data_IF_124130081738
#
_entry.id   IF_124130081738
#
_cell.length_a   1.000
_cell.length_b   1.000
_cell.length_c   1.000
_cell.angle_alpha   90.00
_cell.angle_beta   90.00
_cell.angle_gamma   90.00
#
_symmetry.space_group_name_H-M   'P 1'
#
loop_
_entity.id
_entity.type
_entity.pdbx_description
1 polymer ?
#
# COMPACT_ATOMS: atom_id res chain seq x y z
N UNK A 1 6.36 -12.57 -21.45
CA UNK A 1 5.31 -11.88 -21.58
C UNK A 1 5.78 -11.12 -20.18
N UNK A 2 5.45 -9.55 -20.14
CA UNK A 2 6.58 -9.06 -19.00
C UNK A 2 5.76 -9.09 -17.80
N UNK A 3 4.70 -9.54 -17.57
CA UNK A 3 3.92 -9.85 -16.22
C UNK A 3 3.88 -11.37 -15.47
N UNK A 4 5.19 -11.98 -16.22
CA UNK A 4 5.47 -13.59 -15.80
C UNK A 4 6.67 -13.05 -15.18
N UNK A 5 7.05 -12.30 -14.67
CA UNK A 5 8.33 -12.11 -13.80
C UNK A 5 8.19 -11.87 -12.18
N UNK A 6 7.62 -12.80 -11.47
CA UNK A 6 7.95 -12.03 -10.00
C UNK A 6 8.81 -11.36 -9.71
N UNK A 7 8.54 -10.71 -8.75
CA UNK A 7 9.46 -10.06 -8.07
C UNK A 7 10.36 -11.02 -7.05
N UNK A 8 11.80 -11.14 -7.61
CA UNK A 8 12.45 -11.90 -6.67
C UNK A 8 13.29 -10.88 -5.50
N UNK A 9 13.04 -11.25 -3.98
CA UNK A 9 13.97 -10.58 -3.15
C UNK A 9 15.54 -10.55 -3.30
N UNK A 10 16.03 -9.64 -3.65
CA UNK A 10 17.33 -9.11 -3.50
C UNK A 10 18.03 -9.08 -1.97
N UNK A 11 18.80 -9.37 -1.08
CA UNK A 11 19.29 -9.32 -0.30
C UNK A 11 21.06 -8.59 -0.82
N UNK A 12 20.90 -7.13 0.18
CA UNK A 12 22.53 -6.49 0.16
C UNK A 12 23.28 -6.22 1.86
N UNK A 13 23.99 -6.41 1.69
CA UNK A 13 24.95 -6.22 2.90
C UNK A 13 25.99 -4.79 2.53
N UNK A 14 26.18 -4.28 3.78
CA UNK A 14 27.36 -3.45 4.11
C UNK A 14 28.02 -3.76 5.53
N UNK A 15 29.20 -3.33 5.17
CA UNK A 15 30.31 -3.64 6.28
C UNK A 15 30.97 -1.77 6.87
N UNK A 16 30.21 -1.06 6.37
CA UNK A 16 31.08 0.37 6.43
C UNK A 16 29.72 1.47 6.44
N UNK A 17 28.80 1.17 6.96
CA UNK A 17 27.72 1.68 7.30
C UNK A 17 27.12 2.43 6.45
N UNK A 18 26.54 1.88 5.12
CA UNK A 18 26.16 1.80 3.64
C UNK A 18 26.78 2.38 2.63
N UNK A 19 27.99 2.69 2.66
CA UNK A 19 29.20 3.24 1.71
C UNK A 19 29.04 2.54 0.70
N UNK A 20 29.48 1.04 1.06
CA UNK A 20 28.99 -0.26 -0.05
C UNK A 20 28.28 -0.81 -0.16
N UNK A 21 27.96 -1.52 -0.62
CA UNK A 21 26.70 -3.00 -0.70
C UNK A 21 27.25 -4.00 -1.78
N UNK A 22 27.02 -5.15 -0.80
CA UNK A 22 27.26 -6.43 -1.29
C UNK A 22 26.19 -7.29 -1.62
N UNK A 23 26.29 -7.88 -2.96
CA UNK A 23 24.91 -8.54 -3.30
C UNK A 23 25.38 -10.01 -2.06
N UNK A 24 24.19 -11.05 -1.93
CA UNK A 24 24.82 -11.73 -1.21
C UNK A 24 24.08 -13.04 -2.20
N UNK A 25 24.74 -13.96 -2.58
CA UNK A 25 24.42 -14.44 -3.48
C UNK A 25 23.13 -15.41 -3.52
N UNK A 26 22.28 -15.54 -4.17
CA UNK A 26 20.97 -16.49 -4.22
C UNK A 26 20.60 -17.43 -2.42
N UNK A 27 19.98 -16.61 -1.68
CA UNK A 27 19.00 -17.19 -1.31
C UNK A 27 18.40 -17.05 -1.70
N UNK A 28 16.92 -18.30 -2.55
CA UNK A 28 15.84 -18.05 -3.43
C UNK A 28 14.38 -17.13 -2.31
N UNK A 29 15.32 -16.12 -1.58
CA UNK A 29 14.17 -15.41 -0.60
C UNK A 29 12.89 -15.22 -1.75
N UNK A 30 11.76 -14.87 -1.63
CA UNK A 30 10.43 -14.20 -2.19
C UNK A 30 10.79 -12.54 -2.32
N UNK A 31 10.15 -12.11 -3.21
CA UNK A 31 10.28 -10.41 -2.63
C UNK A 31 10.50 -10.36 -1.22
N UNK A 32 11.07 -9.37 -0.87
CA UNK A 32 10.83 -9.18 0.70
C UNK A 32 9.81 -7.73 0.81
N UNK A 33 9.42 -7.75 2.05
CA UNK A 33 8.68 -6.29 2.14
C UNK A 33 9.40 -5.73 3.32
N UNK A 34 9.89 -6.14 4.73
CA UNK A 34 10.28 -5.70 5.80
C UNK A 34 11.12 -6.63 6.23
N UNK A 35 12.70 -5.46 6.97
CA UNK A 35 14.01 -6.40 7.33
C UNK A 35 14.28 -5.42 8.43
N UNK A 36 14.19 -6.57 9.75
CA UNK A 36 14.85 -6.08 10.66
C UNK A 36 15.98 -7.08 11.35
N UNK A 37 16.83 -6.25 12.28
CA UNK A 37 17.35 -6.75 13.26
C UNK A 37 17.62 -6.62 14.65
N UNK A 38 17.36 -7.13 14.97
CA UNK A 38 17.18 -6.91 17.03
C UNK A 38 18.88 -7.38 17.39
N UNK A 39 19.98 -7.95 16.78
CA UNK A 39 21.51 -7.79 17.11
C UNK A 39 22.06 -8.15 15.93
N UNK A 40 23.41 -7.63 15.53
CA UNK A 40 24.10 -8.12 14.16
C UNK A 40 24.54 -9.86 13.73
N UNK A 41 23.35 -10.43 14.89
CA UNK A 41 23.81 -11.68 14.49
C UNK A 41 22.37 -12.55 14.21
N UNK A 42 21.10 -11.67 14.96
CA UNK A 42 19.92 -12.01 14.85
C UNK A 42 18.68 -10.84 14.40
N UNK A 43 17.74 -11.02 13.08
CA UNK A 43 17.20 -10.94 12.35
C UNK A 43 16.03 -11.35 11.90
N UNK A 44 14.96 -10.61 11.30
CA UNK A 44 13.97 -11.14 11.00
C UNK A 44 13.89 -10.27 9.54
N UNK A 45 12.93 -11.14 8.10
CA UNK A 45 12.68 -10.67 6.67
C UNK A 45 11.37 -11.68 6.73
N UNK A 46 10.22 -10.33 6.71
CA UNK A 46 8.90 -10.61 5.93
C UNK A 46 8.74 -10.52 4.25
N UNK A 47 8.36 -11.09 3.29
CA UNK A 47 7.96 -11.08 2.37
C UNK A 47 7.03 -11.95 1.75
N UNK A 48 6.78 -11.75 0.02
CA UNK A 48 5.44 -12.76 -0.55
C UNK A 48 5.86 -13.58 0.00
N UNK A 49 4.27 -14.60 -0.07
CA UNK A 49 4.29 -16.34 0.20
C UNK A 49 4.79 -16.44 -1.05
N UNK A 50 5.35 -18.20 -1.22
CA UNK A 50 5.64 -19.00 -2.40
C UNK A 50 5.14 -20.54 -1.91
N UNK A 51 5.21 -20.88 -3.20
CA UNK A 51 5.29 -22.21 -3.01
C UNK A 51 6.46 -23.03 -2.07
N UNK A 52 7.95 -22.18 -2.38
CA UNK A 52 8.85 -23.29 -1.62
C UNK A 52 8.28 -22.38 0.05
N UNK A 53 8.11 -21.06 0.11
CA UNK A 53 8.16 -20.88 1.24
C UNK A 53 6.29 -20.29 1.89
N UNK A 54 5.47 -21.08 1.73
CA UNK A 54 4.11 -20.50 1.75
C UNK A 54 3.88 -19.38 3.35
N UNK A 55 4.53 -19.45 4.15
CA UNK A 55 4.48 -18.40 5.66
C UNK A 55 4.96 -17.33 5.33
N UNK A 56 5.66 -17.04 4.37
CA UNK A 56 6.46 -15.65 3.82
C UNK A 56 7.10 -14.70 4.92
N UNK A 57 7.34 -15.36 5.91
CA UNK A 57 8.58 -14.70 7.32
C UNK A 57 9.40 -15.80 7.10
N UNK A 58 10.52 -15.23 7.76
CA UNK A 58 12.35 -16.10 7.83
C UNK A 58 12.85 -15.03 8.91
N UNK A 59 13.76 -16.02 9.56
CA UNK A 59 14.47 -15.43 10.62
C UNK A 59 16.14 -15.86 9.81
N UNK A 60 17.34 -15.08 10.67
CA UNK A 60 18.51 -15.49 10.85
C UNK A 60 19.20 -15.31 11.78
N UNK A 61 20.20 -16.18 12.41
CA UNK A 61 21.20 -15.66 13.63
C UNK A 61 22.04 -16.17 13.15
N UNK A 62 22.72 -15.47 11.83
CA UNK A 62 24.15 -15.38 11.27
C UNK A 62 24.17 -14.14 10.07
N UNK A 63 23.50 -12.86 10.62
CA UNK A 63 23.54 -11.50 10.22
C UNK A 63 23.19 -12.06 8.90
N UNK A 64 22.21 -12.20 8.63
CA UNK A 64 21.16 -12.29 7.09
C UNK A 64 22.35 -13.41 6.11
N UNK A 65 23.48 -13.97 6.14
CA UNK A 65 23.87 -14.84 5.49
C UNK A 65 23.13 -16.41 5.20
N UNK A 66 22.59 -16.42 6.09
CA UNK A 66 21.21 -17.25 6.00
C UNK A 66 20.23 -17.34 6.31
N UNK A 67 18.94 -17.67 5.99
CA UNK A 67 17.34 -17.34 6.11
C UNK A 67 16.42 -18.67 6.06
N UNK A 68 16.13 -18.71 7.37
CA UNK A 68 15.13 -19.88 7.95
C UNK A 68 13.89 -19.43 8.04
N UNK A 69 12.89 -20.40 7.28
CA UNK A 69 11.59 -20.10 7.34
C UNK A 69 10.78 -20.58 8.41
N UNK A 70 9.99 -19.75 8.84
CA UNK A 70 9.15 -19.43 10.13
C UNK A 70 7.71 -19.80 9.65
N UNK A 71 7.12 -21.68 9.94
CA UNK A 71 6.09 -21.84 9.80
C UNK A 71 5.02 -21.47 10.13
N UNK A 72 3.55 -21.69 9.86
CA UNK A 72 2.56 -21.05 10.25
C UNK A 72 1.37 -20.81 9.70
N UNK A 73 0.75 -19.78 9.69
CA UNK A 73 -0.37 -18.76 8.84
C UNK A 73 -0.05 -18.89 7.63
N UNK A 74 -0.72 -18.70 6.56
CA UNK A 74 -0.31 -18.49 4.43
C UNK A 74 -1.45 -18.06 4.52
N UNK A 75 -1.03 -16.12 4.82
CA UNK A 75 -1.89 -15.03 4.09
C UNK A 75 -1.64 -15.14 2.59
N UNK A 76 -2.24 -14.62 2.13
CA UNK A 76 -2.43 -14.10 0.73
C UNK A 76 -1.12 -13.00 0.92
N UNK A 77 -0.78 -12.51 1.31
CA UNK A 77 0.53 -10.96 1.76
C UNK A 77 0.44 -10.56 2.97
N UNK A 78 2.11 -10.84 3.63
CA UNK A 78 2.32 -10.12 4.35
C UNK A 78 2.57 -8.58 3.76
N UNK A 79 2.33 -7.26 4.43
CA UNK A 79 2.81 -5.54 3.68
C UNK A 79 3.69 -5.38 4.82
N UNK A 80 3.49 -5.79 5.73
CA UNK A 80 4.21 -4.91 6.88
C UNK A 80 4.62 -6.14 7.97
N UNK A 81 5.62 -5.58 9.47
CA UNK A 81 5.66 -6.24 10.24
C UNK A 81 6.48 -5.34 11.33
N UNK A 82 6.59 -5.81 12.80
CA UNK A 82 7.25 -5.54 13.78
C UNK A 82 7.64 -5.63 14.47
N UNK A 83 9.33 -5.87 14.68
CA UNK A 83 9.58 -6.93 15.87
C UNK A 83 9.91 -6.78 17.07
N UNK A 84 9.47 -6.58 18.19
CA UNK A 84 9.95 -6.02 19.33
C UNK A 84 11.43 -6.88 19.91
N UNK A 85 11.66 -8.11 19.38
CA UNK A 85 12.58 -8.70 20.26
C UNK A 85 12.97 -9.86 18.97
N UNK A 86 14.34 -10.31 19.53
CA UNK A 86 14.56 -11.38 18.69
C UNK A 86 13.75 -13.02 18.28
N UNK A 87 12.73 -13.10 19.25
CA UNK A 87 11.58 -13.95 19.47
C UNK A 87 10.18 -13.90 18.70
N UNK A 88 9.75 -12.62 18.91
CA UNK A 88 8.62 -11.80 18.27
C UNK A 88 8.04 -10.92 18.07
N UNK A 89 7.51 -10.71 17.07
CA UNK A 89 7.00 -9.67 16.71
C UNK A 89 5.19 -9.81 15.87
N UNK A 90 5.08 -8.69 15.57
CA UNK A 90 3.53 -8.58 14.77
C UNK A 90 3.72 -8.37 13.20
N UNK A 91 2.98 -8.92 12.63
CA UNK A 91 2.79 -9.36 10.92
C UNK A 91 1.59 -8.69 10.16
N UNK A 92 1.23 -8.08 9.20
CA UNK A 92 -0.63 -7.61 9.04
C UNK A 92 0.17 -7.58 7.34
N UNK A 93 -1.03 -8.00 6.63
CA UNK A 93 -0.98 -7.43 5.11
C UNK A 93 -2.33 -7.43 4.81
N UNK A 94 -2.36 -8.27 3.32
CA UNK A 94 -3.64 -8.01 2.94
C UNK A 94 -5.19 -8.84 3.01
N UNK A 95 -6.18 -7.95 2.97
CA UNK A 95 -7.45 -9.01 3.57
C UNK A 95 -7.66 -9.28 4.87
N UNK A 96 -6.98 -8.62 5.74
CA UNK A 96 -7.06 -8.17 7.22
C UNK A 96 -5.77 -9.53 7.62
N UNK A 97 -5.44 -9.83 6.94
CA UNK A 97 -4.14 -11.27 7.26
C UNK A 97 -3.44 -10.08 8.83
N UNK A 98 -3.40 -10.48 9.81
CA UNK A 98 -2.86 -10.40 11.08
C UNK A 98 -2.22 -11.71 11.72
N UNK A 99 -1.41 -11.61 12.10
CA UNK A 99 -0.18 -12.18 13.45
C UNK A 99 0.56 -11.62 14.18
N UNK A 100 0.91 -13.03 15.13
CA UNK A 100 2.10 -12.32 15.81
C UNK A 100 2.73 -13.48 15.43
N UNK A 101 3.84 -13.08 15.05
CA UNK A 101 5.14 -14.05 14.69
C UNK A 101 5.80 -14.50 15.86
N UNK A 102 6.41 -15.61 16.11
CA UNK A 102 7.25 -16.37 16.69
C UNK A 102 8.55 -17.31 16.42
N UNK A 103 9.85 -17.61 16.95
CA UNK A 103 10.49 -18.52 16.13
C UNK A 103 10.08 -19.38 15.88
N UNK A 104 8.72 -20.04 16.77
CA UNK A 104 8.29 -21.12 16.72
C UNK A 104 7.22 -21.04 15.95
N UNK A 105 6.44 -20.32 15.26
CA UNK A 105 5.59 -19.67 14.09
C UNK A 105 4.88 -18.75 14.23
N UNK A 106 3.75 -18.85 13.99
CA UNK A 106 2.84 -17.64 13.67
C UNK A 106 1.31 -18.02 14.88
N UNK A 107 1.08 -17.07 15.35
CA UNK A 107 -0.45 -16.96 15.54
C UNK A 107 -0.89 -16.03 15.30
N UNK A 108 -2.20 -16.70 14.86
CA UNK A 108 -3.47 -15.58 13.62
C UNK A 108 -4.41 -15.25 15.08
N UNK A 109 -4.05 -13.49 14.67
CA UNK A 109 -5.03 -12.51 15.23
C UNK A 109 -6.48 -12.88 15.45
N UNK A 110 -6.90 -12.36 16.74
CA UNK A 110 -8.42 -12.70 17.13
C UNK A 110 -9.05 -11.70 16.66
N UNK A 111 -8.45 -10.68 15.72
CA UNK A 111 -9.47 -9.63 15.29
C UNK A 111 -10.35 -9.98 14.52
N UNK A 112 -11.70 -9.42 14.30
CA UNK A 112 -12.23 -9.27 13.38
C UNK A 112 -12.10 -8.79 11.67
N UNK A 113 -13.02 -9.58 11.06
CA UNK A 113 -13.01 -8.91 9.82
C UNK A 113 -12.60 -7.55 9.50
N UNK A 114 -12.06 -7.00 8.82
CA UNK A 114 -11.68 -5.44 8.15
C UNK A 114 -12.20 -5.58 6.73
N UNK A 115 -12.96 -6.88 5.76
CA UNK A 115 -12.98 -6.97 4.91
C UNK A 115 -12.05 -7.21 3.79
N UNK A 116 -11.96 -6.21 2.57
CA UNK A 116 -11.04 -6.45 1.61
C UNK A 116 -9.78 -5.15 1.88
N UNK A 117 -10.16 -4.71 3.12
CA UNK A 117 -9.02 -3.79 3.71
C UNK A 117 -7.24 -3.89 3.81
N UNK A 118 -6.57 -3.76 3.24
CA UNK A 118 -4.95 -3.95 3.88
C UNK A 118 -4.51 -3.27 5.15
N UNK A 119 -3.90 -3.79 5.89
CA UNK A 119 -2.99 -3.41 6.81
C UNK A 119 -1.38 -3.02 6.19
N UNK A 120 -1.75 -1.51 6.38
CA UNK A 120 -0.11 -1.02 5.06
C UNK A 120 1.26 -0.72 5.89
N UNK A 121 1.03 -0.72 7.12
CA UNK A 121 1.98 -0.48 8.30
C UNK A 121 1.78 -0.78 9.76
N UNK A 122 2.35 -0.99 10.45
CA UNK A 122 2.69 -1.07 12.01
C UNK A 122 3.97 -0.95 12.44
N UNK A 123 3.39 -0.27 13.30
CA UNK A 123 4.66 -0.21 14.82
C UNK A 123 4.54 -0.36 16.66
N UNK A 124 4.93 -1.81 17.05
CA UNK A 124 4.86 -2.02 18.01
C UNK A 124 5.27 -1.16 19.14
N UNK A 125 4.69 -1.11 20.30
CA UNK A 125 4.75 -0.03 21.31
C UNK A 125 4.85 -0.58 22.54
N UNK A 126 6.03 -0.46 23.32
CA UNK A 126 6.62 -1.04 24.69
C UNK A 126 6.26 -2.77 25.06
N UNK A 127 5.67 -3.00 25.61
CA UNK A 127 5.84 -4.69 25.70
C UNK A 127 4.26 -5.27 25.20
N UNK A 128 3.07 -4.33 25.39
CA UNK A 128 1.99 -5.13 24.90
C UNK A 128 0.75 -4.30 23.82
N UNK A 129 1.74 -2.85 23.42
CA UNK A 129 1.11 -1.67 22.86
C UNK A 129 1.22 -1.55 21.01
N UNK A 130 0.95 -0.98 20.56
CA UNK A 130 0.83 -0.88 19.07
C UNK A 130 0.40 -0.19 18.07
N UNK A 131 0.33 0.07 16.83
CA UNK A 131 -0.36 0.90 16.37
C UNK A 131 -0.74 0.36 14.81
N UNK A 132 -1.27 0.02 14.16
CA UNK A 132 -1.70 -0.27 12.56
C UNK A 132 -2.70 0.97 12.01
N UNK A 133 -2.09 0.77 10.31
CA UNK A 133 -2.77 1.95 9.59
C UNK A 133 -3.17 0.96 8.49
N UNK A 134 -3.73 1.47 7.73
CA UNK A 134 -4.07 1.07 6.01
C UNK A 134 -5.42 1.65 5.31
N UNK A 135 -5.61 1.12 4.43
CA UNK A 135 -6.99 1.05 3.68
C UNK A 135 -7.78 1.46 4.25
N UNK A 136 -9.05 2.58 3.25
CA UNK A 136 -9.70 3.59 3.61
C UNK A 136 -10.12 4.03 4.97
N UNK A 137 -8.95 4.10 5.96
CA UNK A 137 -8.54 5.28 6.78
C UNK A 137 -8.52 4.23 8.30
N UNK A 138 -7.93 2.75 7.92
CA UNK A 138 -7.93 2.19 8.73
C UNK A 138 -6.71 2.58 9.68
N UNK A 139 -7.44 2.74 11.04
CA UNK A 139 -6.53 2.80 12.58
C UNK A 139 -6.77 2.28 13.43
N UNK A 140 -6.08 1.12 14.06
CA UNK A 140 -6.31 0.02 14.82
C UNK A 140 -5.24 0.13 15.95
N UNK A 141 -5.77 0.13 17.24
CA UNK A 141 -4.07 -0.11 18.22
C UNK A 141 -4.25 -1.56 18.73
N UNK A 142 -3.41 -2.07 19.49
CA UNK A 142 -3.17 -3.65 20.56
C UNK A 142 -3.07 -3.19 21.64
N UNK A 143 -3.35 -3.60 22.51
CA UNK A 143 -2.43 -3.89 23.86
C UNK A 143 -2.47 -5.38 24.62
N UNK A 144 -2.48 -6.24 23.62
CA UNK A 144 -1.90 -7.66 23.67
C UNK A 144 -0.80 -7.58 22.60
N UNK A 145 0.22 -7.38 22.40
CA UNK A 145 1.48 -7.56 21.23
C UNK A 145 0.97 -8.12 20.03
N UNK A 146 -0.43 -7.38 19.60
CA UNK A 146 -0.73 -7.64 18.19
C UNK A 146 -1.76 -9.63 17.82
N UNK A 147 -1.86 -9.91 18.93
CA UNK A 147 -2.75 -10.69 19.37
C UNK A 147 -4.52 -10.68 19.16
N UNK A 148 -4.62 -9.58 18.93
CA UNK A 148 -6.35 -8.21 18.62
C UNK A 148 -5.81 -7.52 18.53
N UNK A 149 -6.29 -6.71 17.25
CA UNK A 149 -6.48 -4.84 16.99
C UNK A 149 -7.99 -4.58 17.21
N UNK A 150 -8.55 -3.60 17.63
CA UNK A 150 -9.27 -2.77 17.74
C UNK A 150 -9.23 -1.13 17.27
N UNK A 151 -10.53 -0.39 16.94
CA UNK A 151 -10.23 0.41 16.70
C UNK A 151 -9.92 1.67 18.20
N UNK A 152 -8.88 2.64 17.59
CA UNK A 152 -9.00 3.48 18.87
C UNK A 152 -9.84 4.36 19.58
N UNK A 153 -9.70 4.36 21.00
CA UNK A 153 -10.91 5.14 21.95
C UNK A 153 -11.63 6.34 21.15
N UNK A 154 -10.73 7.25 20.86
CA UNK A 154 -11.16 8.01 20.08
C UNK A 154 -10.85 8.02 18.89
N UNK A 155 -12.19 8.33 17.92
CA UNK A 155 -12.43 8.79 16.74
C UNK A 155 -11.10 9.31 16.08
N UNK A 156 -10.71 8.84 14.89
CA UNK A 156 -9.54 9.88 14.03
C UNK A 156 -10.77 11.19 13.45
N UNK A 157 -10.61 12.08 12.96
CA UNK A 157 -10.99 13.20 12.03
C UNK A 157 -11.87 12.70 10.89
N UNK A 158 -12.68 13.05 11.02
CA UNK A 158 -13.93 12.86 9.62
C UNK A 158 -13.13 13.03 8.34
N UNK A 159 -12.43 14.08 7.85
CA UNK A 159 -11.80 14.61 6.44
C UNK A 159 -11.27 13.21 5.99
N UNK A 160 -10.26 12.66 7.15
CA UNK A 160 -9.33 11.40 6.55
C UNK A 160 -10.06 9.76 6.87
N UNK A 161 -11.35 9.58 7.48
CA UNK A 161 -12.61 8.14 7.63
C UNK A 161 -12.86 8.28 6.07
N UNK A 162 -12.76 7.04 5.64
CA UNK A 162 -12.64 6.51 4.85
C UNK A 162 -12.60 7.65 3.18
N UNK A 163 -11.95 8.29 3.07
CA UNK A 163 -11.19 9.07 2.20
C UNK A 163 -9.62 8.85 2.08
N UNK A 164 -9.28 8.48 2.88
CA UNK A 164 -7.52 8.22 2.54
C UNK A 164 -7.25 6.51 2.66
N UNK A 165 -6.33 6.24 1.83
CA UNK A 165 -5.74 5.15 2.22
C UNK A 165 -4.45 5.17 3.18
N UNK A 166 -4.12 5.24 4.73
CA UNK A 166 -2.95 5.02 5.08
C UNK A 166 -1.67 4.05 5.30
N UNK A 167 -0.59 4.96 4.68
CA UNK A 167 0.23 3.95 4.00
C UNK A 167 1.34 3.79 5.04
N UNK A 168 1.62 4.33 6.33
CA UNK A 168 2.30 4.46 6.75
C UNK A 168 2.25 5.09 8.43
N UNK A 169 3.09 4.39 9.42
CA UNK A 169 2.59 4.88 10.80
C UNK A 169 3.90 5.11 11.32
N UNK A 170 4.26 6.39 12.47
CA UNK A 170 5.52 6.77 12.92
C UNK A 170 5.03 6.66 14.77
N UNK A 171 5.65 6.03 15.34
CA UNK A 171 5.31 6.47 17.03
C UNK A 171 6.93 6.34 17.81
N UNK A 172 6.49 7.76 18.85
CA UNK A 172 8.04 8.02 19.21
C UNK A 172 7.08 8.44 20.55
N UNK A 173 7.26 7.89 22.01
CA UNK A 173 6.50 7.87 23.04
C UNK A 173 5.26 7.66 23.05
N UNK A 174 4.59 8.64 23.41
CA UNK A 174 2.80 8.87 22.90
C UNK A 174 2.35 9.62 21.83
N UNK A 175 3.06 10.15 21.59
CA UNK A 175 2.77 10.34 20.00
C UNK A 175 3.51 9.27 18.75
N UNK A 176 1.98 9.31 17.92
CA UNK A 176 1.43 8.57 16.88
C UNK A 176 0.90 9.24 15.61
N UNK A 177 1.63 9.41 14.55
CA UNK A 177 1.59 10.00 13.00
C UNK A 177 1.52 8.85 12.35
N UNK A 178 0.10 9.67 11.24
CA UNK A 178 0.14 8.74 10.00
C UNK A 178 -0.14 9.24 9.21
N UNK A 179 0.62 8.96 7.63
CA UNK A 179 0.06 9.38 6.17
C UNK A 179 -0.02 8.60 5.13
N UNK A 180 -0.59 9.31 4.28
CA UNK A 180 -1.07 8.07 3.36
C UNK A 180 -1.64 9.11 2.17
N UNK A 181 -2.17 8.37 1.39
CA UNK A 181 -2.82 8.39 0.08
C UNK A 181 -4.46 9.18 0.36
N UNK A 182 -5.15 10.36 0.16
CA UNK A 182 -4.05 11.33 -0.58
C UNK A 182 -3.33 11.59 0.36
N UNK A 183 -2.18 12.75 0.39
CA UNK A 183 -0.46 12.99 1.01
C UNK A 183 -1.19 14.54 1.41
N UNK A 184 -2.33 15.28 1.50
CA UNK A 184 -2.50 16.01 1.98
C UNK A 184 -3.04 16.87 3.21
N UNK A 185 -3.21 15.90 3.95
CA UNK A 185 -3.11 15.63 5.45
C UNK A 185 -2.05 14.41 6.57
N UNK A 186 -1.65 15.05 7.64
CA UNK A 186 -0.99 14.14 8.42
C UNK A 186 -1.72 14.10 9.58
N UNK A 187 -1.69 12.82 9.99
CA UNK A 187 -2.51 12.37 11.23
C UNK A 187 -1.28 12.36 12.47
N UNK A 188 -1.74 13.32 13.54
CA UNK A 188 -0.88 13.41 14.69
C UNK A 188 -1.94 13.36 15.94
N UNK A 189 -0.93 12.41 16.65
CA UNK A 189 -2.09 12.09 17.89
C UNK A 189 -0.72 11.98 19.29
N UNK A 190 -0.60 13.44 20.10
CA UNK A 190 0.37 13.17 21.06
C UNK A 190 0.42 12.20 22.34
N UNK A 191 -0.75 11.80 22.49
CA UNK A 191 -1.32 10.80 23.76
C UNK A 191 -1.80 9.65 23.62
N UNK A 192 -0.92 8.87 22.97
CA UNK A 192 -1.52 7.28 22.35
C UNK A 192 -2.89 7.37 22.56
N UNK A 193 -3.18 8.29 20.83
CA UNK A 193 -3.88 8.36 20.45
C UNK A 193 -5.67 8.79 20.82
N UNK A 194 -5.48 9.13 22.04
CA UNK A 194 -6.67 9.46 22.93
C UNK A 194 -7.51 10.86 22.25
N UNK A 195 -6.33 11.70 21.57
CA UNK A 195 -6.76 12.93 20.48
C UNK A 195 -5.92 12.82 19.67
N UNK A 196 -6.75 13.14 18.51
CA UNK A 196 -6.21 13.37 16.93
C UNK A 196 -6.47 13.87 16.23
N UNK A 197 -5.56 15.15 15.86
CA UNK A 197 -5.69 16.03 14.75
C UNK A 197 -5.22 15.89 13.43
N UNK A 198 -5.71 16.63 12.47
CA UNK A 198 -4.89 16.45 10.63
C UNK A 198 -4.98 17.62 10.52
N UNK A 199 -3.17 17.71 10.39
CA UNK A 199 -2.30 18.57 10.05
C UNK A 199 -2.20 19.01 8.13
N UNK A 200 -2.85 20.19 7.91
CA UNK A 200 -2.31 20.38 6.23
C UNK A 200 -0.50 19.83 5.82
N UNK A 201 -0.42 19.38 4.99
CA UNK A 201 0.93 18.90 4.37
C UNK A 201 1.76 19.79 3.56
N UNK A 202 0.83 20.19 2.64
CA UNK A 202 0.82 21.24 1.37
C UNK A 202 1.15 19.91 0.36
N UNK A 203 1.13 18.95 0.54
CA UNK A 203 1.46 17.85 -0.59
C UNK A 203 -0.01 17.06 -0.70
N UNK A 204 -0.38 17.62 -2.39
CA UNK A 204 -1.62 16.58 -2.84
C UNK A 204 -1.37 15.19 -3.08
N UNK A 205 -0.26 14.85 -3.87
CA UNK A 205 0.41 13.39 -4.25
C UNK A 205 0.42 12.70 -2.85
N UNK A 206 0.37 11.32 -2.84
CA UNK A 206 0.45 10.68 -1.78
C UNK A 206 1.89 10.75 -1.22
N UNK A 207 1.44 10.21 0.39
CA UNK A 207 2.58 10.31 1.06
C UNK A 207 3.01 8.69 1.72
N UNK A 208 4.14 8.33 0.96
CA UNK A 208 3.88 6.98 1.43
C UNK A 208 4.87 6.23 2.55
N UNK A 209 5.38 7.14 3.26
CA UNK A 209 5.83 6.94 4.29
C UNK A 209 6.18 7.39 5.60
N UNK A 210 6.21 7.73 6.74
CA UNK A 210 6.77 8.56 7.73
C UNK A 210 7.47 7.98 8.62
N UNK A 211 8.74 8.82 8.97
CA UNK A 211 9.58 8.75 10.38
C UNK A 211 9.89 10.06 11.15
N UNK A 212 9.72 9.65 12.67
CA UNK A 212 10.26 10.48 13.78
C UNK A 212 11.51 10.09 14.05
N UNK A 213 12.59 11.11 14.05
CA UNK A 213 13.32 10.92 14.70
C UNK A 213 13.36 11.16 16.24
N UNK A 214 12.66 12.20 17.07
CA UNK A 214 11.64 12.23 18.09
C UNK A 214 10.48 12.69 18.39
N UNK A 215 9.90 13.07 18.87
CA UNK A 215 8.67 13.99 19.33
C UNK A 215 8.19 15.52 18.31
N UNK A 216 9.20 16.23 17.57
CA UNK A 216 9.66 17.14 17.27
C UNK A 216 10.01 17.20 15.65
N UNK A 217 11.06 16.19 15.03
CA UNK A 217 11.19 16.26 14.06
C UNK A 217 11.23 14.87 13.37
N UNK A 218 10.52 15.40 12.13
CA UNK A 218 10.40 14.34 11.29
C UNK A 218 10.52 14.36 9.87
N UNK A 219 9.99 13.13 9.24
CA UNK A 219 10.11 13.24 7.67
C UNK A 219 8.75 12.09 7.16
N UNK A 220 8.56 12.74 5.98
CA UNK A 220 7.88 11.95 5.03
C UNK A 220 8.02 11.91 3.93
N UNK A 221 7.84 11.18 3.07
CA UNK A 221 8.32 10.51 1.44
C UNK A 221 7.02 10.16 1.07
N UNK A 222 7.00 10.54 -0.57
CA UNK A 222 5.89 10.36 -1.02
C UNK A 222 6.68 10.27 -2.74
N UNK A 223 5.42 10.10 -3.29
CA UNK A 223 5.12 9.96 -4.72
C UNK A 223 5.91 11.02 -6.08
N UNK A 224 6.47 10.87 -6.87
CA UNK A 224 7.54 11.63 -7.63
C UNK A 224 8.42 12.65 -6.63
N UNK A 225 9.27 11.27 -5.90
CA UNK A 225 10.30 11.78 -5.11
C UNK A 225 10.15 13.18 -4.53
N UNK A 226 8.91 13.16 -3.69
CA UNK A 226 8.71 14.03 -2.42
C UNK A 226 9.30 13.69 -1.51
N UNK A 227 9.93 15.31 -0.26
CA UNK A 227 10.32 14.91 0.90
C UNK A 227 9.71 15.91 1.63
N UNK A 228 9.11 15.65 3.06
CA UNK A 228 8.76 16.79 4.12
C UNK A 228 9.74 16.18 5.06
N UNK A 229 9.61 17.63 5.52
CA UNK A 229 10.19 17.79 6.81
C UNK A 229 9.79 18.64 7.56
N UNK A 230 9.41 18.20 9.00
CA UNK A 230 9.08 19.01 10.51
C UNK A 230 9.94 18.92 11.51
N UNK A 231 9.62 20.24 12.13
CA UNK A 231 10.19 20.52 13.68
C UNK A 231 9.46 21.20 14.51
N UNK A 232 8.25 20.47 14.42
CA UNK A 232 6.99 21.27 15.54
C UNK A 232 5.79 19.99 15.53
N UNK A 233 6.90 18.69 15.31
CA UNK A 233 5.85 17.36 15.62
C UNK A 233 4.81 16.99 14.24
N UNK A 234 4.95 17.35 13.91
CA UNK A 234 3.89 17.12 12.32
C UNK A 234 2.92 18.59 12.62
N UNK A 235 2.72 19.49 13.05
CA UNK A 235 2.03 20.51 12.87
C UNK A 235 2.18 21.43 11.99
N UNK A 236 2.99 21.69 11.42
CA UNK A 236 3.95 22.04 10.14
C UNK A 236 4.61 21.23 9.14
N UNK A 237 4.82 21.33 7.94
CA UNK A 237 5.51 20.65 7.21
C UNK A 237 6.19 21.69 5.91
N UNK A 238 7.50 21.06 5.78
CA UNK A 238 8.09 22.08 5.00
C UNK A 238 8.83 20.85 4.22
N UNK A 239 8.81 21.38 2.73
CA UNK A 239 9.40 20.48 1.57
C UNK A 239 10.35 21.00 1.30
N UNK A 240 11.05 19.35 1.39
CA UNK A 240 12.73 19.60 1.62
C UNK A 240 13.24 19.23 -0.44
N UNK A 241 12.53 18.60 -0.92
CA UNK A 241 12.58 18.24 -1.99
C UNK A 241 10.79 17.89 -2.43
N UNK A 242 10.69 18.06 -4.24
CA UNK A 242 9.49 17.59 -4.95
C UNK A 242 10.57 17.56 -6.29
N UNK A 243 9.99 16.00 -6.93
CA UNK A 243 10.25 15.43 -8.12
C UNK A 243 9.58 15.68 -9.19
N UNK A 244 8.51 16.13 -8.42
CA UNK A 244 6.88 16.36 -9.61
C UNK A 244 5.90 16.97 -8.73
N UNK A 245 5.05 18.47 -9.19
CA UNK A 245 3.45 18.28 -9.00
C UNK A 245 2.12 17.68 -9.58
N UNK A 246 2.96 17.43 -10.33
CA UNK A 246 1.72 16.97 -11.13
C UNK A 246 2.18 15.38 -11.97
N UNK A 247 1.79 14.21 -12.31
CA UNK A 247 2.09 13.45 -13.46
C UNK A 247 1.59 14.28 -15.12
N UNK A 248 2.36 13.82 -15.92
CA UNK A 248 2.01 14.02 -17.45
C UNK A 248 0.70 13.14 -18.03
N UNK A 249 1.36 11.74 -17.16
CA UNK A 249 0.28 10.79 -18.13
C UNK A 249 -0.40 10.01 -17.03
N UNK A 250 -1.68 9.78 -16.83
CA UNK A 250 -2.37 9.06 -15.66
C UNK A 250 -3.32 7.79 -16.53
N UNK A 251 -2.68 6.73 -16.67
CA UNK A 251 -3.28 4.84 -17.17
C UNK A 251 -4.45 4.85 -15.80
N UNK A 252 -5.29 4.54 -16.59
CA UNK A 252 -7.02 4.18 -15.34
C UNK A 252 -7.44 2.97 -16.04
N UNK A 253 -6.66 1.97 -15.69
CA UNK A 253 -7.19 0.53 -16.28
C UNK A 253 -7.90 -0.85 -15.23
N UNK A 254 -8.77 -1.56 -16.20
CA UNK A 254 -9.32 -2.51 -15.49
C UNK A 254 -8.87 -3.84 -14.51
N UNK A 255 -7.86 -3.97 -14.98
CA UNK A 255 -6.91 -4.98 -14.19
C UNK A 255 -4.96 -4.63 -15.14
N UNK A 256 -4.45 -5.45 -14.40
CA UNK A 256 -2.98 -5.37 -14.90
C UNK A 256 -2.30 -5.71 -16.26
N UNK A 257 -3.10 -6.45 -17.03
CA UNK A 257 -3.29 -6.85 -18.43
C UNK A 257 -3.35 -5.84 -19.56
N UNK A 258 -4.18 -4.76 -19.06
CA UNK A 258 -4.47 -3.76 -20.12
C UNK A 258 -3.66 -2.53 -19.57
N UNK A 259 -2.55 -2.76 -19.22
CA UNK A 259 -1.60 -1.37 -18.82
C UNK A 259 -0.77 -1.12 -20.05
N UNK A 260 -1.01 -0.33 -20.62
CA UNK A 260 -0.52 0.43 -22.16
C UNK A 260 1.15 0.49 -21.93
N UNK A 261 1.96 -0.81 -21.61
CA UNK A 261 3.20 -1.03 -21.20
C UNK A 261 4.15 -0.46 -22.46
N UNK A 262 3.74 -0.61 -23.72
CA UNK A 262 4.61 0.14 -24.76
C UNK A 262 4.51 1.51 -24.99
N UNK A 263 3.32 2.04 -24.51
CA UNK A 263 3.35 3.60 -24.52
C UNK A 263 4.05 3.95 -23.42
N UNK A 264 3.84 3.26 -21.77
CA UNK A 264 4.34 3.68 -21.05
C UNK A 264 6.27 3.79 -21.30
N UNK A 265 6.84 2.68 -21.51
CA UNK A 265 7.80 2.74 -22.32
C UNK A 265 8.50 3.65 -23.08
N UNK A 266 7.54 4.12 -23.81
CA UNK A 266 8.21 4.98 -24.94
C UNK A 266 8.08 6.65 -24.52
N UNK A 267 6.78 7.05 -23.77
CA UNK A 267 6.67 8.29 -22.98
C UNK A 267 7.40 8.33 -21.65
N UNK A 268 7.41 7.81 -20.80
CA UNK A 268 8.50 7.49 -19.31
C UNK A 268 9.37 7.47 -19.66
N UNK A 269 10.09 6.18 -20.24
CA UNK A 269 11.80 5.53 -19.97
C UNK A 269 12.16 6.22 -21.22
N UNK A 270 11.80 6.64 -22.92
CA UNK A 270 12.41 7.45 -23.49
C UNK A 270 12.55 9.18 -23.57
N UNK A 271 11.20 9.43 -23.40
CA UNK A 271 10.61 11.27 -22.98
C UNK A 271 10.68 11.46 -21.41
N UNK A 272 10.65 10.31 -20.56
CA UNK A 272 11.34 11.00 -19.04
C UNK A 272 10.11 11.97 -18.41
N UNK A 273 8.48 11.75 -18.81
CA UNK A 273 7.54 11.83 -18.73
C UNK A 273 6.96 11.23 -17.58
N UNK A 274 6.62 11.59 -16.25
CA UNK A 274 5.90 11.33 -14.97
C UNK A 274 4.88 10.54 -15.15
N UNK A 275 4.75 9.27 -15.32
CA UNK A 275 3.48 8.31 -15.75
C UNK A 275 3.00 7.43 -14.56
N UNK A 276 1.80 7.34 -14.61
CA UNK A 276 1.36 6.73 -13.46
C UNK A 276 0.31 5.87 -13.59
N UNK A 277 0.30 4.66 -13.47
CA UNK A 277 -0.77 3.76 -13.45
C UNK A 277 -1.76 3.29 -12.21
N UNK A 278 -2.89 3.61 -12.37
CA UNK A 278 -3.88 3.14 -11.25
C UNK A 278 -4.90 2.08 -12.00
N UNK A 279 -5.01 0.84 -11.53
CA UNK A 279 -5.64 -0.39 -11.92
C UNK A 279 -6.87 -0.47 -10.46
N UNK A 280 -7.89 -0.53 -11.09
CA UNK A 280 -9.11 -0.02 -10.57
C UNK A 280 -9.38 -1.70 -9.78
N UNK A 281 -9.71 -2.57 -10.93
CA UNK A 281 -10.21 -3.79 -10.59
C UNK A 281 -9.26 -4.91 -10.07
N UNK A 282 -9.77 -5.54 -8.67
CA UNK A 282 -8.86 -6.62 -7.65
C UNK A 282 -9.64 -8.39 -8.10
N UNK A 283 -8.69 -8.48 -8.66
CA UNK A 283 -8.62 -10.36 -9.02
C UNK A 283 -8.08 -11.35 -8.27
N UNK A 284 -7.28 -10.77 -7.29
CA UNK A 284 -6.65 -11.71 -6.76
C UNK A 284 -7.60 -11.98 -4.95
N UNK A 285 -8.82 -12.02 -5.12
CA UNK A 285 -8.99 -12.14 -3.71
C UNK A 285 -9.82 -13.27 -3.07
N UNK A 286 -10.43 -14.48 -3.94
CA UNK A 286 -10.48 -15.46 -3.71
C UNK A 286 -9.62 -16.95 -3.69
N UNK A 287 -8.56 -16.97 -4.22
CA UNK A 287 -7.34 -17.80 -3.83
C UNK A 287 -5.82 -16.91 -4.03
N UNK A 288 -5.08 -16.92 -3.48
CA UNK A 288 -3.98 -16.46 -3.13
C UNK A 288 -2.99 -17.40 -4.35
N UNK A 289 -2.66 -16.98 -5.62
CA UNK A 289 -1.69 -18.01 -5.94
C UNK A 289 -0.40 -18.06 -5.18
N UNK A 290 -0.11 -19.03 -4.40
CA UNK A 290 1.54 -18.97 -4.73
C UNK A 290 2.30 -19.29 -5.16
N UNK A 291 1.82 -19.65 -6.46
CA UNK A 291 3.15 -19.52 -7.49
C UNK A 291 3.13 -18.36 -8.63
N UNK A 292 2.61 -17.18 -7.81
CA UNK A 292 2.47 -15.98 -8.63
C UNK A 292 2.65 -15.08 -7.56
N UNK A 293 3.42 -13.87 -7.80
CA UNK A 293 3.34 -12.49 -6.86
C UNK A 293 1.65 -11.97 -7.11
N UNK A 294 1.14 -11.19 -6.32
CA UNK A 294 0.01 -10.96 -6.39
C UNK A 294 -0.21 -9.53 -7.38
N UNK A 295 -1.21 -9.26 -7.97
CA UNK A 295 -1.68 -8.43 -8.95
C UNK A 295 -0.72 -6.96 -8.95
N UNK A 296 -1.02 -6.52 -7.65
CA UNK A 296 -0.44 -5.04 -6.94
C UNK A 296 1.41 -5.17 -7.33
N UNK A 297 1.62 -5.98 -7.11
CA UNK A 297 3.10 -6.06 -6.88
C UNK A 297 3.85 -6.35 -8.19
N UNK A 298 3.15 -6.93 -9.32
CA UNK A 298 3.39 -7.26 -10.68
C UNK A 298 2.99 -6.21 -11.40
N UNK A 299 2.26 -5.58 -10.96
CA UNK A 299 1.83 -4.10 -11.92
C UNK A 299 3.16 -3.12 -11.39
N UNK A 300 3.08 -2.80 -9.98
CA UNK A 300 3.99 -1.90 -10.17
C UNK A 300 5.43 -2.13 -10.06
N UNK A 301 5.53 -3.65 -10.71
CA UNK A 301 7.29 -4.03 -11.16
C UNK A 301 7.26 -3.32 -12.38
N UNK A 302 6.30 -4.40 -12.98
CA UNK A 302 6.02 -4.03 -14.69
C UNK A 302 6.46 -2.52 -14.82
N UNK A 303 5.13 -1.58 -14.14
CA UNK A 303 5.79 0.02 -14.65
C UNK A 303 7.07 0.43 -14.33
N UNK A 304 7.21 0.42 -13.09
CA UNK A 304 8.53 0.45 -12.81
C UNK A 304 10.06 -0.05 -14.07
N UNK A 305 9.85 -1.06 -14.88
CA UNK A 305 10.37 -1.67 -15.53
C UNK A 305 10.44 -0.81 -16.72
N UNK A 306 9.17 -0.59 -17.26
CA UNK A 306 9.31 0.27 -18.38
C UNK A 306 9.46 2.19 -17.75
N UNK A 307 10.00 2.33 -16.87
CA UNK A 307 10.61 3.77 -16.64
C UNK A 307 8.94 5.20 -16.00
N UNK A 308 8.14 3.75 -15.61
CA UNK A 308 6.63 4.52 -15.26
C UNK A 308 7.47 5.02 -13.49
N UNK A 309 6.34 6.15 -13.19
CA UNK A 309 6.70 6.92 -11.53
C UNK A 309 5.93 6.14 -10.57
N UNK A 310 4.60 5.50 -10.92
CA UNK A 310 3.74 4.63 -9.83
C UNK A 310 2.93 4.01 -10.09
N UNK A 311 2.46 2.74 -10.29
CA UNK A 311 1.63 2.15 -9.76
C UNK A 311 0.86 1.74 -8.73
N UNK A 312 -0.66 1.73 -8.76
CA UNK A 312 -1.30 1.46 -7.33
C UNK A 312 -2.47 0.71 -8.23
N UNK A 313 -3.03 -0.42 -7.28
CA UNK A 313 -4.15 -1.15 -7.60
C UNK A 313 -5.13 -0.90 -6.08
N UNK A 314 -6.25 -0.53 -6.33
CA UNK A 314 -7.76 -0.26 -5.28
C UNK A 314 -7.95 -1.32 -4.49
N UNK A 315 -8.46 -1.19 -3.55
CA UNK A 315 -8.71 -2.25 -2.61
C UNK A 315 -9.96 -3.04 -2.93
N UNK A 316 -11.07 -1.87 -3.25
CA UNK A 316 -12.52 -1.80 -2.71
C UNK A 316 -13.07 -2.53 -3.87
N UNK A 317 -12.56 -2.62 -5.07
CA UNK A 317 -13.12 -3.12 -6.29
C UNK A 317 -12.68 -4.10 -6.79
N UNK A 318 -13.91 -5.03 -6.60
CA UNK A 318 -13.72 -6.65 -6.33
C UNK A 318 -13.34 -7.15 -7.80
N UNK A 319 -13.01 -7.98 -8.74
CA UNK A 319 -13.68 -8.92 -9.73
C UNK A 319 -13.38 -10.28 -9.36
N UNK A 320 -14.57 -10.48 -9.46
CA UNK A 320 -14.85 -12.52 -8.75
C UNK A 320 -14.73 -12.94 -9.94
N UNK A 321 -14.37 -14.33 -9.97
CA UNK A 321 -14.02 -15.44 -10.82
C UNK A 321 -12.87 -14.98 -11.37
N UNK A 322 -11.62 -14.92 -11.03
CA UNK A 322 -10.58 -14.50 -11.93
C UNK A 322 -10.20 -15.17 -13.36
N UNK A 323 -10.47 -16.61 -13.68
CA UNK A 323 -10.86 -16.85 -14.82
C UNK A 323 -12.01 -16.96 -16.12
N UNK A 324 -13.08 -15.75 -15.58
CA UNK A 324 -14.44 -16.00 -16.56
C UNK A 324 -14.79 -14.28 -16.58
N UNK A 325 -14.58 -13.90 -18.29
CA UNK A 325 -14.95 -12.94 -18.73
C UNK A 325 -16.54 -12.45 -18.07
N UNK A 326 -16.60 -11.55 -17.02
CA UNK A 326 -17.87 -11.08 -16.78
C UNK A 326 -18.69 -9.97 -16.86
N UNK A 327 -19.61 -9.73 -17.89
CA UNK A 327 -20.44 -8.85 -18.36
C UNK A 327 -20.75 -7.49 -17.22
N UNK A 328 -20.82 -6.58 -17.67
CA UNK A 328 -21.11 -5.43 -17.05
C UNK A 328 -21.74 -5.29 -15.54
N UNK A 329 -23.06 -5.81 -15.85
CA UNK A 329 -24.00 -6.06 -14.62
C UNK A 329 -24.16 -6.78 -13.85
N UNK A 330 -22.90 -7.79 -13.73
CA UNK A 330 -22.15 -8.81 -12.69
C UNK A 330 -21.39 -8.11 -12.08
N UNK A 331 -19.97 -7.32 -12.36
CA UNK A 331 -18.96 -6.77 -12.13
C UNK A 331 -19.87 -5.29 -11.56
N UNK A 332 -20.80 -5.00 -11.54
CA UNK A 332 -21.49 -3.44 -10.92
C UNK A 332 -21.85 -4.44 -9.71
N UNK A 333 -22.61 -4.92 -9.91
CA UNK A 333 -23.16 -6.16 -8.96
C UNK A 333 -22.13 -6.43 -7.51
N UNK A 334 -21.33 -6.98 -8.10
CA UNK A 334 -20.07 -7.06 -7.55
C UNK A 334 -19.27 -5.72 -6.77
N UNK A 335 -19.27 -4.82 -7.53
CA UNK A 335 -18.89 -3.71 -6.39
C UNK A 335 -19.84 -3.07 -5.73
N UNK A 336 -21.28 -2.58 -6.05
CA UNK A 336 -22.43 -2.85 -5.31
C UNK A 336 -22.04 -3.73 -4.05
N UNK A 337 -22.17 -4.87 -3.65
CA UNK A 337 -21.65 -5.48 -2.53
C UNK A 337 -20.16 -5.04 -1.70
N UNK A 338 -19.43 -4.50 -2.16
CA UNK A 338 -18.36 -4.30 -1.85
C UNK A 338 -18.90 -2.59 -1.19
N UNK A 339 -19.81 -1.84 -1.61
CA UNK A 339 -19.86 -0.62 -1.16
C UNK A 339 -21.28 -0.58 -0.84
N UNK A 340 -22.01 -1.23 -0.08
CA UNK A 340 -23.52 -1.24 0.63
C UNK A 340 -24.31 -0.08 -0.39
N UNK A 341 -24.33 -0.80 -2.29
CA UNK A 341 -25.21 -0.57 -2.73
C UNK A 341 -24.63 0.18 -3.74
N UNK A 342 -23.51 1.21 -3.78
CA UNK A 342 -22.78 2.76 -3.89
C UNK A 342 -22.03 1.93 -5.06
N UNK A 343 -21.96 1.30 -5.54
CA UNK A 343 -20.56 0.63 -6.63
C UNK A 343 -20.23 1.54 -7.74
N UNK A 344 -20.97 2.01 -8.16
CA UNK A 344 -20.30 3.38 -9.38
C UNK A 344 -20.27 4.43 -8.59
N UNK A 345 -21.38 4.58 -8.08
CA UNK A 345 -20.55 5.64 -7.49
C UNK A 345 -19.44 6.01 -6.64
N UNK A 346 -19.47 4.65 -5.76
CA UNK A 346 -17.52 4.82 -4.85
C UNK A 346 -16.67 5.07 -5.83
N UNK A 347 -16.99 4.39 -6.96
CA UNK A 347 -15.45 4.17 -7.86
C UNK A 347 -15.33 6.00 -8.64
N UNK A 348 -16.72 6.28 -9.16
CA UNK A 348 -16.63 7.81 -9.32
C UNK A 348 -16.16 8.98 -9.05
N UNK A 349 -16.16 8.40 -7.47
CA UNK A 349 -15.78 9.37 -6.20
C UNK A 349 -14.28 9.14 -6.26
N UNK A 350 -14.15 7.94 -6.30
CA UNK A 350 -12.49 7.42 -6.65
C UNK A 350 -12.18 7.75 -7.90
N UNK A 351 -12.42 7.90 -8.65
CA UNK A 351 -11.29 8.33 -10.14
C UNK A 351 -11.45 10.13 -9.64
N UNK A 352 -12.83 10.75 -9.47
CA UNK A 352 -12.37 12.30 -9.44
C UNK A 352 -10.98 12.45 -8.57
N UNK A 353 -11.01 12.04 -7.25
CA UNK A 353 -10.17 11.93 -6.35
C UNK A 353 -8.54 11.37 -7.03
N UNK A 354 -8.95 10.60 -8.09
CA UNK A 354 -7.18 10.06 -8.14
C UNK A 354 -6.44 11.28 -9.36
N UNK A 355 -7.83 11.52 -10.30
CA UNK A 355 -7.54 12.48 -11.44
C UNK A 355 -6.99 14.16 -10.65
N UNK A 356 -7.84 14.67 -9.64
CA UNK A 356 -7.55 15.88 -8.98
C UNK A 356 -5.73 15.87 -7.84
N UNK A 357 -5.72 14.74 -7.44
CA UNK A 357 -4.63 14.39 -6.99
C UNK A 357 -3.31 14.04 -7.51
N UNK A 358 -3.44 13.40 -8.74
CA UNK A 358 -2.24 13.29 -9.62
C UNK A 358 -2.19 14.45 -11.12
N UNK A 359 -3.35 15.41 -11.07
CA UNK A 359 -3.39 16.51 -12.07
C UNK A 359 -2.97 16.29 -13.41
N UNK A 360 -3.24 15.06 -13.95
CA UNK A 360 -2.34 14.87 -15.35
C UNK A 360 -2.68 15.56 -16.35
N UNK A 361 -1.92 15.67 -17.54
CA UNK A 361 -1.98 16.53 -18.22
C UNK A 361 -3.02 15.44 -19.30
N UNK A 362 -2.70 13.88 -19.34
CA UNK A 362 -3.23 13.22 -20.30
C UNK A 362 -3.78 12.20 -19.59
N UNK A 363 -4.87 11.19 -19.69
CA UNK A 363 -5.84 10.47 -19.06
C UNK A 363 -6.02 9.27 -19.67
N UNK A 364 -5.42 8.35 -19.59
CA UNK A 364 -5.46 7.17 -20.78
C UNK A 364 -6.25 6.11 -19.94
N UNK A 365 -7.10 5.08 -20.81
CA UNK A 365 -8.31 4.44 -20.26
C UNK A 365 -8.45 3.15 -20.71
N UNK A 366 -9.04 2.08 -20.77
CA UNK A 366 -9.42 1.07 -21.67
C UNK A 366 -10.19 1.72 -23.26
N UNK A 367 -9.69 0.68 -24.29
CA UNK A 367 -9.99 0.91 -25.18
C UNK A 367 -11.18 -0.31 -25.60
N UNK A 368 -12.24 1.00 -26.53
CA UNK A 368 -13.23 0.39 -26.32
C UNK A 368 -13.97 -1.64 -26.93
N UNK A 369 -13.89 -2.04 -25.87
CA UNK A 369 -14.25 -3.42 -26.67
C UNK A 369 -15.80 -3.81 -26.23
N UNK A 370 -16.39 -5.27 -26.78
CA UNK A 370 -17.33 -6.24 -26.49
C UNK A 370 -18.02 -5.66 -24.66
N UNK A 371 -19.31 -4.92 -24.38
CA UNK A 371 -19.78 -4.98 -22.98
C UNK A 371 -20.38 -6.40 -22.45
N UNK A 372 -20.21 -7.37 -23.17
CA UNK A 372 -20.41 -8.84 -22.99
C UNK A 372 -19.80 -9.44 -22.50
N UNK A 373 -18.30 -9.32 -22.52
CA UNK A 373 -17.43 -9.97 -22.21
C UNK A 373 -16.28 -9.27 -21.37
N UNK A 374 -16.15 -8.14 -21.76
CA UNK A 374 -15.07 -6.99 -21.33
C UNK A 374 -16.01 -6.22 -20.04
N UNK A 375 -16.52 -6.32 -19.00
CA UNK A 375 -18.12 -5.67 -18.22
C UNK A 375 -16.98 -4.53 -17.31
N UNK A 376 -15.92 -4.98 -17.03
CA UNK A 376 -14.90 -4.18 -16.08
C UNK A 376 -14.56 -2.60 -17.05
N UNK A 377 -13.83 -3.29 -17.79
CA UNK A 377 -12.96 -2.27 -18.93
C UNK A 377 -14.19 -1.01 -19.42
N UNK A 378 -15.60 -2.01 -19.49
CA UNK A 378 -16.67 -1.11 -20.43
C UNK A 378 -17.02 0.21 -19.22
N UNK A 379 -16.86 -0.37 -18.10
CA UNK A 379 -17.57 0.49 -16.85
C UNK A 379 -16.59 1.44 -16.35
N UNK A 380 -15.65 1.22 -16.12
CA UNK A 380 -13.93 1.83 -16.14
C UNK A 380 -13.75 2.74 -16.95
N UNK A 381 -14.09 2.76 -18.34
CA UNK A 381 -13.97 3.84 -19.54
C UNK A 381 -15.17 4.40 -19.28
N UNK A 382 -16.45 4.65 -19.08
CA UNK A 382 -17.36 5.22 -18.90
C UNK A 382 -17.11 6.26 -17.69
N UNK A 383 -17.01 5.19 -16.36
CA UNK A 383 -16.66 6.23 -15.49
C UNK A 383 -15.28 7.00 -15.43
N UNK A 384 -14.23 7.12 -15.94
CA UNK A 384 -13.10 7.87 -16.40
C UNK A 384 -13.54 9.30 -17.33
N UNK A 385 -14.37 8.96 -18.37
CA UNK A 385 -14.86 10.53 -19.13
C UNK A 385 -15.63 10.90 -18.13
N UNK A 386 -16.71 10.45 -17.48
CA UNK A 386 -17.53 11.43 -16.68
C UNK A 386 -16.66 12.01 -15.04
N UNK A 387 -15.61 11.09 -14.68
CA UNK A 387 -14.72 11.47 -13.74
C UNK A 387 -13.66 12.55 -14.36
N UNK A 388 -13.33 12.97 -15.50
CA UNK A 388 -12.50 13.79 -16.01
C UNK A 388 -13.15 15.19 -16.16
N UNK A 389 -14.61 15.00 -16.46
CA UNK A 389 -15.28 16.33 -16.41
C UNK A 389 -15.53 16.72 -14.76
N UNK A 390 -15.93 16.15 -14.14
CA UNK A 390 -16.73 16.31 -12.75
C UNK A 390 -15.50 16.51 -11.98
N UNK A 391 -14.14 15.94 -12.35
CA UNK A 391 -12.81 16.43 -11.93
C UNK A 391 -12.37 18.51 -11.98
N UNK A 392 -13.06 18.91 -13.00
CA UNK A 392 -12.71 19.91 -13.35
C UNK A 392 -14.15 21.03 -12.67
N UNK A 393 -14.90 20.51 -12.79
CA UNK A 393 -16.30 20.95 -11.30
C UNK A 393 -15.40 21.19 -9.97
N UNK A 394 -15.54 22.13 -9.67
CA UNK A 394 -15.43 22.70 -8.02
C UNK A 394 -16.56 22.13 -6.92
N UNK A 395 -17.31 22.00 -7.75
CA UNK A 395 -18.92 21.80 -6.81
C UNK A 395 -19.13 20.02 -6.70
N UNK A 396 -18.67 19.10 -7.91
CA UNK A 396 -18.26 17.86 -7.17
C UNK A 396 -17.29 17.55 -6.37
N UNK A 397 -18.36 16.67 -5.59
CA UNK A 397 -17.20 16.21 -4.38
C UNK A 397 -16.54 17.05 -3.67
N UNK A 398 -17.14 18.54 -3.15
CA UNK A 398 -15.98 19.86 -2.90
C UNK A 398 -15.72 19.15 -1.50
N UNK A 399 -15.33 18.00 -0.76
CA UNK A 399 -14.52 17.52 0.09
C UNK A 399 -13.28 17.23 0.05
N UNK A 400 -12.89 17.20 -2.10
CA UNK A 400 -11.44 16.35 -2.36
C UNK A 400 -11.16 17.26 -3.25
#
# INVERSE_FOLDING_TARGET
APYTQDPQGVVLRTHDGGRRWTILPAATLPALKRVSFQSPARGWAVGLPSTMYPGGIFTTSDGGRSWLPVNGVRPAQWLCADFRDAHSGAVAGRDGAMAVATINGTIASRTPSIGLRAARDLQLVGETGGWLVGDGGLVMTTEDGGLSWQLPAAPIPTAVRQQFDLTAVAVVGSHVWAVGSPGTLALHSPDGGRHWAAHPTGQSLPLCDVHFVDAQVGYAVGSLGTILATRDGGQSWRRQRAGGGRAALLAIVADESSIPRELLAELAANEGYLSVVEVVGRRDIETPSLARAPADDRARAATALVGGSAARQAWDFPLRDKDLPLGALLVARGWDEAHDGRGLAALDETLVRKIRQWRPDVVLTEFGGDEKLAGAEHLIRRAVLQAVERAADSTAFPQQ
#
